data_IF_267947335848
#
_entry.id   IF_267947335848
#
_cell.length_a   1.000
_cell.length_b   1.000
_cell.length_c   1.000
_cell.angle_alpha   90.00
_cell.angle_beta   90.00
_cell.angle_gamma   90.00
#
_symmetry.space_group_name_H-M   'P 1'
#
loop_
_entity.id
_entity.type
_entity.pdbx_description
1 polymer ?
#
# COMPACT_ATOMS: atom_id res chain seq x y z
N UNK A 1 -37.77 -49.52 28.77
CA UNK A 1 -37.28 -47.79 27.93
C UNK A 1 -36.43 -47.00 28.97
N UNK A 2 -34.99 -47.35 27.92
CA UNK A 2 -33.96 -46.63 29.05
C UNK A 2 -34.20 -45.48 28.13
N UNK A 3 -34.12 -44.59 28.93
CA UNK A 3 -33.81 -43.06 28.52
C UNK A 3 -31.89 -42.89 28.09
N UNK A 4 -32.19 -42.51 26.68
CA UNK A 4 -30.78 -41.66 26.24
C UNK A 4 -30.77 -40.37 26.70
N UNK A 5 -30.06 -40.17 27.43
CA UNK A 5 -29.18 -38.96 28.25
C UNK A 5 -29.03 -38.25 27.27
N UNK A 6 -29.00 -36.89 26.25
CA UNK A 6 -28.29 -36.37 25.26
C UNK A 6 -26.79 -36.06 25.65
N UNK A 7 -26.03 -36.47 25.70
CA UNK A 7 -24.55 -36.39 25.82
C UNK A 7 -24.88 -34.37 25.45
N UNK A 8 -24.07 -33.67 26.20
CA UNK A 8 -24.17 -32.37 26.69
C UNK A 8 -22.59 -31.84 26.16
N UNK A 9 -22.57 -31.71 24.62
CA UNK A 9 -21.27 -31.22 23.75
C UNK A 9 -20.78 -29.92 24.46
N UNK A 10 -19.37 -30.13 25.09
CA UNK A 10 -18.42 -29.20 25.55
C UNK A 10 -18.84 -27.81 24.68
N UNK A 11 -19.39 -26.48 25.46
CA UNK A 11 -19.26 -25.29 24.27
C UNK A 11 -17.56 -25.31 23.94
N UNK A 12 -17.45 -25.06 22.98
CA UNK A 12 -15.88 -24.33 22.48
C UNK A 12 -15.59 -23.47 23.31
N UNK A 13 -15.19 -23.26 24.54
CA UNK A 13 -14.58 -21.79 25.39
C UNK A 13 -14.37 -20.95 24.24
N UNK A 14 -15.25 -19.37 24.36
CA UNK A 14 -15.39 -18.32 23.53
C UNK A 14 -14.16 -17.38 23.78
N UNK A 15 -12.90 -18.15 22.95
CA UNK A 15 -11.37 -17.36 22.60
C UNK A 15 -11.87 -15.73 22.53
N UNK A 16 -11.78 -15.22 24.24
CA UNK A 16 -12.11 -13.79 23.85
C UNK A 16 -10.74 -13.11 23.36
N UNK A 17 -10.78 -13.35 21.87
CA UNK A 17 -9.26 -13.34 21.17
C UNK A 17 -8.76 -12.25 21.29
N UNK A 18 -7.62 -12.64 22.34
CA UNK A 18 -6.62 -11.68 22.70
C UNK A 18 -5.55 -11.16 21.08
N UNK A 19 -5.88 -10.33 20.39
CA UNK A 19 -4.67 -10.25 19.60
C UNK A 19 -3.20 -10.24 19.78
N UNK A 20 -2.85 -11.15 19.46
CA UNK A 20 -1.72 -11.59 19.80
C UNK A 20 -0.17 -10.27 19.22
N UNK A 21 0.59 -10.66 20.24
CA UNK A 21 1.36 -9.05 20.20
C UNK A 21 1.78 -9.23 18.91
N UNK A 22 2.23 -10.42 17.94
CA UNK A 22 2.58 -10.04 16.33
C UNK A 22 1.87 -9.40 15.35
N UNK A 23 0.27 -9.37 15.74
CA UNK A 23 -0.62 -9.25 14.79
C UNK A 23 -0.65 -7.37 15.39
N UNK A 24 -0.65 -6.86 16.95
CA UNK A 24 -0.55 -5.75 16.96
C UNK A 24 0.56 -4.87 16.51
N UNK A 25 1.57 -5.72 16.55
CA UNK A 25 2.84 -5.65 15.83
C UNK A 25 2.41 -4.64 14.35
N UNK A 26 1.92 -5.29 13.96
CA UNK A 26 1.43 -5.31 12.56
C UNK A 26 0.93 -4.38 12.10
N UNK A 27 -0.47 -4.02 12.64
CA UNK A 27 -1.40 -2.90 12.73
C UNK A 27 -0.87 -1.52 13.05
N UNK A 28 -0.06 -1.65 14.09
CA UNK A 28 0.86 -0.55 14.49
C UNK A 28 1.55 -0.13 13.14
N UNK A 29 2.66 -0.79 12.35
CA UNK A 29 3.18 -0.67 11.38
C UNK A 29 2.73 0.20 10.48
N UNK A 30 1.48 -1.24 10.46
CA UNK A 30 0.26 -0.63 9.42
C UNK A 30 -0.09 0.80 9.03
N UNK A 31 -0.47 1.31 10.38
CA UNK A 31 -1.48 2.68 10.42
C UNK A 31 0.08 3.99 10.92
N UNK A 32 0.88 3.54 11.48
CA UNK A 32 2.05 3.94 11.24
C UNK A 32 2.65 4.75 10.00
N UNK A 33 2.51 3.80 9.21
CA UNK A 33 2.84 3.90 7.62
C UNK A 33 1.96 4.62 6.43
N UNK A 34 0.75 4.12 7.08
CA UNK A 34 -0.38 4.98 6.47
C UNK A 34 -0.40 6.93 6.90
N UNK A 35 -0.33 6.94 8.30
CA UNK A 35 -0.16 7.99 8.85
C UNK A 35 1.02 9.08 8.26
N UNK A 36 2.00 8.63 8.27
CA UNK A 36 3.33 9.12 7.73
C UNK A 36 2.95 9.41 5.79
N UNK A 37 2.47 8.63 4.81
CA UNK A 37 2.11 8.43 4.13
C UNK A 37 1.06 10.37 3.68
N UNK A 38 0.26 10.11 4.88
CA UNK A 38 -0.95 11.24 4.66
C UNK A 38 -0.50 11.97 4.91
N UNK A 39 0.68 12.02 6.11
CA UNK A 39 1.19 13.63 5.98
C UNK A 39 1.99 14.18 4.58
N UNK A 40 2.78 13.13 4.05
CA UNK A 40 3.23 13.75 2.87
C UNK A 40 2.34 13.97 1.86
N UNK A 41 1.04 13.14 1.55
CA UNK A 41 0.52 13.70 1.06
C UNK A 41 -0.24 15.28 0.95
N UNK A 42 -0.70 15.42 2.53
CA UNK A 42 -0.77 16.82 3.26
C UNK A 42 0.02 18.35 2.94
N UNK A 43 1.15 17.61 2.80
CA UNK A 43 2.11 18.68 2.85
C UNK A 43 2.46 18.87 1.05
N UNK A 44 1.58 17.74 -0.36
CA UNK A 44 1.96 18.29 -1.11
C UNK A 44 3.62 18.85 -2.14
N UNK A 45 4.44 17.83 -1.86
CA UNK A 45 5.43 18.07 -2.71
C UNK A 45 5.45 17.93 -3.69
N UNK A 46 6.59 18.73 -4.56
CA UNK A 46 6.30 19.01 -6.03
C UNK A 46 6.40 17.58 -6.55
N UNK A 47 5.80 17.71 -7.85
CA UNK A 47 5.76 16.38 -8.93
C UNK A 47 6.75 15.59 -8.76
N UNK A 48 7.02 14.04 -8.76
CA UNK A 48 7.80 13.54 -9.28
C UNK A 48 7.51 13.66 -11.14
N UNK A 49 9.01 13.12 -11.89
CA UNK A 49 8.91 13.13 -12.95
C UNK A 49 7.22 12.52 -13.92
N UNK A 50 7.33 10.99 -13.18
CA UNK A 50 6.18 10.02 -13.78
C UNK A 50 4.89 10.69 -13.30
N UNK A 51 4.45 11.57 -12.34
CA UNK A 51 3.82 12.38 -11.98
C UNK A 51 3.55 13.38 -12.97
N UNK A 52 4.21 14.05 -13.57
CA UNK A 52 4.29 15.03 -13.86
C UNK A 52 3.81 15.08 -15.61
N UNK A 53 4.40 14.00 -15.76
CA UNK A 53 3.81 13.22 -17.38
C UNK A 53 2.64 12.52 -17.06
N UNK A 54 1.84 12.43 -16.42
CA UNK A 54 0.83 11.84 -16.19
C UNK A 54 -0.21 13.33 -15.90
N UNK A 55 0.55 14.38 -15.17
CA UNK A 55 -0.29 15.52 -14.98
C UNK A 55 -0.66 16.32 -16.71
N UNK A 56 0.64 16.33 -17.24
CA UNK A 56 0.37 16.99 -18.41
C UNK A 56 -0.65 16.16 -19.41
N UNK A 57 -0.61 14.91 -19.49
CA UNK A 57 -1.23 14.22 -20.34
C UNK A 57 -2.69 14.59 -19.95
N UNK A 58 -3.35 14.84 -18.52
CA UNK A 58 -4.17 15.11 -17.82
C UNK A 58 -5.14 16.51 -17.97
N UNK A 59 -4.20 17.79 -18.65
CA UNK A 59 -4.26 18.79 -18.68
C UNK A 59 -5.59 19.04 -19.22
N UNK A 60 -6.12 18.43 -20.46
CA UNK A 60 -7.04 18.52 -21.48
C UNK A 60 -7.55 17.28 -21.70
N UNK A 61 -7.96 16.50 -20.31
CA UNK A 61 -8.29 15.25 -20.88
C UNK A 61 -9.64 15.11 -21.60
N UNK A 62 -9.16 14.13 -22.99
CA UNK A 62 -10.46 13.86 -23.50
C UNK A 62 -10.32 12.34 -23.38
N UNK A 63 -11.84 11.34 -23.94
CA UNK A 63 -11.64 9.59 -23.98
C UNK A 63 -10.91 9.71 -24.96
N UNK A 64 -11.04 10.26 -26.17
CA UNK A 64 -9.93 10.32 -27.05
C UNK A 64 -8.45 10.02 -26.75
N UNK A 65 -7.97 10.82 -26.13
CA UNK A 65 -6.80 11.72 -26.24
C UNK A 65 -5.99 10.35 -24.68
N UNK A 66 -6.94 9.83 -23.91
CA UNK A 66 -6.56 8.69 -23.18
C UNK A 66 -6.35 7.58 -23.76
N UNK A 67 -7.18 7.35 -24.43
CA UNK A 67 -7.08 6.04 -25.61
C UNK A 67 -6.48 6.15 -26.60
N UNK A 68 -5.54 7.21 -27.06
CA UNK A 68 -4.29 7.74 -28.42
C UNK A 68 -3.70 7.27 -27.68
N UNK A 69 -1.84 7.45 -27.98
CA UNK A 69 -0.96 7.10 -27.74
C UNK A 69 -0.57 8.45 -27.08
N UNK A 70 -0.29 8.29 -25.54
CA UNK A 70 0.18 9.48 -25.03
C UNK A 70 1.36 9.95 -25.25
N UNK A 71 1.65 11.63 -25.24
CA UNK A 71 2.60 12.47 -25.67
C UNK A 71 3.50 11.88 -24.94
N UNK A 72 4.77 12.08 -25.43
CA UNK A 72 6.54 11.50 -24.67
C UNK A 72 6.36 10.01 -24.52
N UNK A 73 5.97 9.44 -25.94
CA UNK A 73 6.29 8.22 -25.74
C UNK A 73 5.91 7.10 -24.32
N UNK A 74 4.79 7.80 -23.89
CA UNK A 74 4.66 6.75 -22.41
C UNK A 74 3.72 5.59 -22.39
N UNK A 75 3.59 5.27 -21.64
CA UNK A 75 2.91 3.41 -21.69
C UNK A 75 1.95 3.54 -20.23
N UNK A 76 1.27 4.04 -19.79
CA UNK A 76 0.60 4.27 -18.77
C UNK A 76 -1.07 3.28 -18.61
N UNK A 77 -0.93 2.73 -17.46
CA UNK A 77 -2.21 1.62 -17.90
C UNK A 77 -3.39 2.43 -17.76
N UNK A 78 -4.53 2.12 -18.97
CA UNK A 78 -5.55 3.20 -19.28
C UNK A 78 -6.63 3.41 -18.43
N UNK A 79 -6.59 2.71 -17.80
CA UNK A 79 -7.96 2.23 -17.06
C UNK A 79 -7.42 2.89 -15.80
N UNK A 80 -6.10 3.09 -15.10
CA UNK A 80 -5.75 4.25 -14.29
C UNK A 80 -5.98 5.66 -14.95
N UNK A 81 -5.28 5.68 -15.65
CA UNK A 81 -5.93 6.79 -16.58
C UNK A 81 -7.36 7.54 -16.34
N UNK A 82 -8.21 6.78 -16.69
CA UNK A 82 -9.63 7.10 -17.02
C UNK A 82 -9.91 7.61 -15.79
N UNK A 83 -9.61 6.60 -14.63
CA UNK A 83 -9.86 6.45 -13.26
C UNK A 83 -9.26 8.48 -12.76
N UNK A 84 -7.93 8.35 -12.84
CA UNK A 84 -7.30 9.63 -12.68
C UNK A 84 -8.13 10.98 -12.95
N UNK A 85 -8.52 11.04 -14.95
CA UNK A 85 -9.26 11.61 -15.18
C UNK A 85 -10.74 11.58 -14.55
N UNK A 86 -11.58 10.68 -14.30
CA UNK A 86 -12.94 11.29 -13.67
C UNK A 86 -12.85 11.84 -11.77
N UNK A 87 -11.49 11.35 -11.44
CA UNK A 87 -10.85 12.28 -10.09
C UNK A 87 -11.06 13.45 -10.44
N UNK A 88 -10.38 14.01 -11.59
CA UNK A 88 -10.00 15.50 -11.88
C UNK A 88 -10.92 16.25 -12.55
N UNK A 89 -12.25 15.62 -13.09
CA UNK A 89 -14.00 16.10 -13.18
C UNK A 89 -14.30 16.41 -12.15
N UNK A 90 -14.08 15.40 -10.99
CA UNK A 90 -15.18 15.90 -9.80
C UNK A 90 -14.27 16.77 -8.65
N UNK A 91 -12.80 16.65 -8.39
CA UNK A 91 -12.32 17.43 -8.02
C UNK A 91 -11.29 19.07 -8.18
N UNK A 92 -11.06 19.13 -9.52
CA UNK A 92 -10.79 20.02 -10.36
C UNK A 92 -9.08 19.55 -10.40
N UNK A 93 -8.42 20.16 -11.46
CA UNK A 93 -6.93 19.97 -11.98
C UNK A 93 -6.32 20.94 -10.72
N UNK A 94 -5.63 20.19 -9.20
CA UNK A 94 -4.83 20.13 -8.78
C UNK A 94 -4.08 18.62 -8.06
N UNK A 95 -2.70 18.86 -7.71
CA UNK A 95 -1.93 18.13 -6.87
C UNK A 95 -2.56 16.90 -6.19
N UNK A 96 -3.58 17.59 -5.52
CA UNK A 96 -4.31 16.72 -4.45
C UNK A 96 -5.19 15.77 -4.95
N UNK A 97 -6.33 16.39 -6.18
CA UNK A 97 -6.78 15.59 -6.54
C UNK A 97 -6.32 14.32 -7.82
N UNK A 98 -4.99 14.06 -8.48
CA UNK A 98 -4.39 13.78 -9.48
C UNK A 98 -3.93 12.78 -8.38
N UNK A 99 -3.12 12.82 -6.86
CA UNK A 99 -2.60 11.86 -5.96
C UNK A 99 -3.70 11.10 -5.37
N UNK A 100 -5.27 11.70 -4.99
CA UNK A 100 -6.20 10.93 -4.36
C UNK A 100 -6.44 9.27 -4.47
N UNK A 101 -6.11 8.69 -5.95
CA UNK A 101 -6.02 7.46 -6.22
C UNK A 101 -4.87 6.73 -6.25
N UNK A 102 -3.77 7.47 -6.45
CA UNK A 102 -2.91 6.33 -5.39
C UNK A 102 -2.89 6.61 -4.27
N UNK A 103 -3.21 8.00 -3.32
CA UNK A 103 -3.27 7.33 -1.67
C UNK A 103 -4.20 6.63 -1.63
N UNK A 104 -5.34 6.39 -2.09
CA UNK A 104 -6.40 5.25 -1.71
C UNK A 104 -5.78 3.80 -2.07
N UNK A 105 -5.60 3.86 -2.89
CA UNK A 105 -5.09 2.75 -3.24
C UNK A 105 -3.87 1.75 -2.38
N UNK A 106 -2.94 2.72 -1.86
CA UNK A 106 -1.92 2.73 -1.06
C UNK A 106 -2.60 2.69 0.59
N UNK A 107 -3.59 2.97 1.22
CA UNK A 107 -3.96 2.57 1.93
C UNK A 107 -5.09 1.25 2.14
N UNK A 108 -6.19 1.35 0.81
CA UNK A 108 -6.90 -0.05 0.87
C UNK A 108 -5.59 -1.39 0.77
N UNK A 109 -4.40 -1.31 0.38
CA UNK A 109 -3.13 -2.25 -0.06
C UNK A 109 -2.92 -2.49 0.76
N UNK A 110 -2.70 -1.57 1.85
CA UNK A 110 -1.55 -1.88 3.30
C UNK A 110 -2.98 -2.35 4.74
N UNK A 111 -3.97 -1.87 4.12
CA UNK A 111 -5.20 -2.79 4.98
C UNK A 111 -4.81 -4.15 4.42
N UNK A 112 -5.24 -4.45 3.56
CA UNK A 112 -5.41 -5.74 2.87
C UNK A 112 -4.16 -6.39 3.28
N UNK A 113 -3.09 -6.35 2.83
CA UNK A 113 -2.13 -6.68 3.77
C UNK A 113 -1.13 -6.88 5.22
N UNK A 114 -2.00 -6.01 6.05
CA UNK A 114 -1.91 -5.92 7.39
C UNK A 114 -2.77 -7.10 8.14
N UNK A 115 -4.11 -6.88 7.03
CA UNK A 115 -5.03 -8.11 7.57
C UNK A 115 -4.12 -9.48 7.31
N UNK A 116 -4.16 -9.68 5.99
CA UNK A 116 -3.66 -10.90 5.39
C UNK A 116 -2.49 -11.75 6.40
N UNK A 117 -1.26 -10.50 6.84
CA UNK A 117 -0.50 -11.16 7.36
C UNK A 117 -0.27 -11.42 8.88
N UNK A 118 -1.82 -10.38 9.95
CA UNK A 118 -2.59 -10.86 10.79
C UNK A 118 -2.76 -12.11 10.90
N UNK A 119 -3.19 -12.68 10.02
CA UNK A 119 -4.00 -13.82 9.81
C UNK A 119 -3.32 -15.06 9.48
N UNK A 120 -1.87 -14.72 9.29
CA UNK A 120 -0.85 -15.94 8.73
C UNK A 120 0.31 -15.87 9.52
N UNK A 121 0.06 -15.00 11.06
CA UNK A 121 1.03 -14.76 11.92
C UNK A 121 2.19 -16.00 12.46
N UNK A 122 1.43 -17.43 12.09
CA UNK A 122 2.46 -17.95 12.59
C UNK A 122 3.45 -18.70 11.84
N UNK A 123 3.53 -17.96 10.91
CA UNK A 123 4.98 -18.32 9.65
C UNK A 123 6.00 -17.48 9.69
N UNK A 124 5.60 -15.86 9.62
CA UNK A 124 6.42 -14.69 9.45
C UNK A 124 7.22 -14.08 10.34
N UNK A 125 7.44 -14.72 11.78
CA UNK A 125 8.57 -14.14 12.37
C UNK A 125 10.13 -14.10 11.66
N UNK A 126 10.23 -15.44 11.17
CA UNK A 126 11.18 -15.63 10.49
C UNK A 126 11.82 -15.49 9.09
N UNK A 127 10.42 -14.67 8.23
CA UNK A 127 10.49 -13.67 7.59
C UNK A 127 10.76 -12.43 7.18
N UNK A 128 10.26 -12.09 8.74
CA UNK A 128 10.44 -11.00 9.03
C UNK A 128 12.32 -10.28 9.53
N UNK A 129 12.71 -11.77 10.17
CA UNK A 129 14.28 -11.46 10.44
C UNK A 129 14.88 -11.30 9.29
N UNK A 130 14.86 -12.09 8.22
CA UNK A 130 15.09 -12.16 7.29
C UNK A 130 15.16 -11.11 6.64
N UNK A 131 13.68 -10.29 5.94
CA UNK A 131 13.94 -9.41 5.58
C UNK A 131 14.53 -8.13 5.66
N UNK A 132 14.35 -7.66 7.09
CA UNK A 132 15.52 -7.43 7.73
C UNK A 132 16.64 -7.30 8.06
N UNK A 133 17.50 -8.37 7.91
CA UNK A 133 18.62 -9.03 7.66
C UNK A 133 19.56 -8.68 6.00
N UNK A 134 18.39 -8.70 5.01
CA UNK A 134 18.24 -8.72 3.75
C UNK A 134 18.24 -6.76 3.40
N UNK A 135 18.14 -6.21 4.11
CA UNK A 135 17.95 -4.63 3.85
C UNK A 135 18.69 -4.05 4.50
N UNK A 136 19.19 -4.63 5.72
CA UNK A 136 20.80 -4.01 6.25
C UNK A 136 21.35 -4.41 5.67
N UNK A 137 22.25 -5.82 5.09
CA UNK A 137 22.94 -6.23 4.04
C UNK A 137 23.32 -4.74 3.01
N UNK A 138 21.66 -4.72 2.15
CA UNK A 138 22.07 -4.07 0.87
C UNK A 138 22.66 -2.25 1.26
N UNK A 139 21.66 -1.95 3.00
CA UNK A 139 22.23 -0.69 2.83
C UNK A 139 23.68 -0.95 3.45
N UNK A 140 24.74 -1.90 3.79
CA UNK A 140 26.25 -2.16 3.84
C UNK A 140 26.89 -2.04 2.12
N UNK A 141 25.99 -2.51 1.87
CA UNK A 141 27.02 -2.42 0.39
C UNK A 141 26.69 -1.07 -0.74
N UNK A 142 26.04 -0.07 -0.12
CA UNK A 142 25.46 1.11 -0.65
C UNK A 142 27.03 1.88 -0.57
N UNK A 143 26.64 1.70 0.90
CA UNK A 143 27.76 2.26 1.98
C UNK A 143 29.16 2.43 1.45
N UNK A 144 29.82 0.65 0.72
CA UNK A 144 30.87 0.16 0.47
C UNK A 144 31.38 1.13 -1.09
N UNK A 145 29.97 0.90 -1.75
CA UNK A 145 30.12 1.20 -3.13
C UNK A 145 30.69 3.11 -2.91
N UNK A 146 29.83 3.29 -2.19
CA UNK A 146 30.27 5.31 -2.40
C UNK A 146 31.60 5.23 -1.66
N UNK A 147 32.25 4.50 -0.90
CA UNK A 147 33.49 4.42 -0.20
C UNK A 147 34.30 4.48 -1.34
N UNK A 148 34.08 3.24 -2.48
CA UNK A 148 35.10 2.54 -3.44
C UNK A 148 35.09 3.80 -4.60
N UNK A 149 34.12 4.91 -5.12
CA UNK A 149 34.35 5.41 -5.82
C UNK A 149 34.39 7.20 -5.38
N UNK A 150 35.27 7.31 -4.20
CA UNK A 150 35.89 8.68 -3.69
C UNK A 150 37.26 8.24 -3.45
N UNK A 151 37.64 7.18 -3.53
CA UNK A 151 39.07 7.17 -4.31
C UNK A 151 39.80 7.03 -5.05
#
# INVERSE_FOLDING_TARGET
MNGVEPAIRPSKPVETGLIGSGQLAIWISAFAVIAACAIRYLHDPSFWLDEAFVAVSLQKPSLQVIFAPLEYGQYFPRLYLACIAAVRELFGYHTWALRLLPFLSFIIATLFWARLLARRSGFFVAAGIFARALLLGARFWLDQAIQLNLM
#
